data_IF_103541630106
#
_entry.id   IF_103541630106
#
_cell.length_a   1.000
_cell.length_b   1.000
_cell.length_c   1.000
_cell.angle_alpha   90.00
_cell.angle_beta   90.00
_cell.angle_gamma   90.00
#
_symmetry.space_group_name_H-M   'P 1'
#
loop_
_entity.id
_entity.type
_entity.pdbx_description
1 polymer ?
#
# COMPACT_ATOMS: atom_id res chain seq x y z
N UNK A 1 -8.21 -1.21 21.45
CA UNK A 1 -7.91 -0.57 22.17
C UNK A 1 -6.79 0.62 21.80
N UNK A 2 -6.92 1.82 21.68
CA UNK A 2 -5.42 2.54 20.89
C UNK A 2 -5.16 3.47 22.14
N UNK A 3 -3.27 3.39 22.36
CA UNK A 3 -2.94 4.06 23.44
C UNK A 3 -2.24 4.68 22.89
N UNK A 4 -1.64 6.49 22.68
CA UNK A 4 -0.61 7.58 22.28
C UNK A 4 0.38 8.00 23.94
N UNK A 5 0.76 7.91 23.73
CA UNK A 5 2.03 8.65 24.83
C UNK A 5 2.94 9.38 24.39
N UNK A 6 3.05 10.59 24.49
CA UNK A 6 3.83 11.95 24.25
C UNK A 6 4.47 11.96 22.48
N UNK A 7 3.23 11.11 22.12
CA UNK A 7 3.89 10.71 20.72
C UNK A 7 4.31 12.33 20.06
N UNK A 8 5.26 12.44 19.12
CA UNK A 8 5.73 13.69 18.38
C UNK A 8 6.31 13.36 17.30
N UNK A 9 6.21 13.96 16.25
CA UNK A 9 6.24 13.82 14.70
C UNK A 9 7.07 15.08 14.14
N UNK A 10 8.05 14.67 13.15
CA UNK A 10 8.72 15.81 12.63
C UNK A 10 9.07 15.48 10.63
N UNK A 11 8.41 16.25 9.88
CA UNK A 11 8.92 16.11 8.77
C UNK A 11 10.50 17.30 9.29
N UNK A 12 11.43 16.44 8.15
CA UNK A 12 12.02 17.18 7.40
C UNK A 12 13.13 17.61 8.75
N UNK A 13 13.21 16.94 9.77
CA UNK A 13 14.09 16.81 11.53
C UNK A 13 15.21 17.57 10.64
N UNK A 14 16.13 18.60 11.44
CA UNK A 14 17.41 19.00 11.44
C UNK A 14 17.90 19.62 10.13
N UNK A 15 16.68 20.07 9.24
CA UNK A 15 16.38 21.04 7.72
C UNK A 15 15.91 22.13 8.45
N UNK A 16 16.72 23.01 7.62
CA UNK A 16 15.72 24.55 7.86
C UNK A 16 14.05 24.49 7.76
N UNK A 17 13.90 23.92 6.98
CA UNK A 17 12.27 23.56 6.72
C UNK A 17 11.90 22.52 7.50
N UNK A 18 12.31 22.14 8.84
CA UNK A 18 11.72 21.04 9.38
C UNK A 18 10.19 21.90 10.27
N UNK A 19 9.04 20.67 9.70
CA UNK A 19 7.59 20.76 10.47
C UNK A 19 7.60 19.60 11.62
N UNK A 20 6.77 20.43 13.05
CA UNK A 20 6.62 19.07 13.93
C UNK A 20 5.16 19.29 13.22
N UNK A 21 4.54 18.37 13.38
CA UNK A 21 3.04 17.87 12.60
C UNK A 21 2.54 17.22 13.57
N UNK A 22 2.86 16.52 15.03
CA UNK A 22 2.53 16.09 16.07
C UNK A 22 3.14 16.01 17.27
N UNK A 23 3.02 16.93 17.70
CA UNK A 23 3.34 18.00 19.22
C UNK A 23 2.76 17.15 20.48
N UNK A 24 3.41 16.56 21.02
CA UNK A 24 3.30 15.84 22.68
C UNK A 24 2.08 15.17 22.53
N UNK A 25 1.50 14.93 21.51
CA UNK A 25 0.38 14.20 21.75
C UNK A 25 0.19 12.76 22.52
N UNK A 26 -0.92 12.74 23.41
CA UNK A 26 -1.13 11.61 24.50
C UNK A 26 -2.86 11.06 23.96
N UNK A 27 -3.06 10.30 23.76
CA UNK A 27 -4.74 9.69 23.75
C UNK A 27 -4.96 8.67 23.93
N UNK A 28 -6.17 8.06 24.52
CA UNK A 28 -6.53 6.93 24.69
C UNK A 28 -7.74 6.86 24.45
N UNK A 29 -7.97 5.31 23.34
CA UNK A 29 -9.14 5.51 22.51
C UNK A 29 -9.71 4.49 22.78
N UNK A 30 -11.39 4.13 23.21
CA UNK A 30 -12.15 2.37 23.65
C UNK A 30 -11.79 1.58 22.49
N UNK A 31 -13.08 0.31 22.41
CA UNK A 31 -12.55 -0.52 21.64
C UNK A 31 -14.00 -0.56 20.36
N UNK A 32 -14.29 0.36 21.13
CA UNK A 32 -15.76 0.61 19.42
C UNK A 32 -16.26 2.19 19.86
N UNK A 33 -17.22 2.33 19.17
CA UNK A 33 -17.86 3.67 18.46
C UNK A 33 -16.97 4.57 17.67
N UNK A 34 -17.19 5.75 16.75
CA UNK A 34 -17.11 6.76 16.33
C UNK A 34 -16.39 7.77 17.08
N UNK A 35 -14.94 8.06 16.32
CA UNK A 35 -14.37 8.98 16.97
C UNK A 35 -14.02 9.79 15.83
N UNK A 36 -14.16 10.92 15.81
CA UNK A 36 -14.12 11.99 14.69
C UNK A 36 -12.68 12.67 15.09
N UNK A 37 -12.04 13.16 13.92
CA UNK A 37 -10.34 14.00 14.53
C UNK A 37 -10.96 15.02 13.23
N UNK A 38 -10.65 15.95 14.24
CA UNK A 38 -11.55 17.15 13.04
C UNK A 38 -10.43 18.26 13.68
N UNK A 39 -10.24 19.49 12.52
CA UNK A 39 -9.41 20.75 12.34
C UNK A 39 -9.11 21.29 11.05
N UNK A 40 -8.40 22.59 10.95
CA UNK A 40 -8.07 22.84 10.17
C UNK A 40 -7.22 22.15 8.99
N UNK A 41 -7.45 22.09 7.65
CA UNK A 41 -6.31 21.71 6.45
C UNK A 41 -5.15 21.62 7.15
N UNK A 42 -4.21 20.91 7.09
CA UNK A 42 -2.44 20.98 7.34
C UNK A 42 -2.25 20.92 8.64
N UNK A 43 -3.20 21.00 9.72
CA UNK A 43 -3.04 20.81 10.95
C UNK A 43 -2.55 18.85 11.57
N UNK A 44 -2.35 18.26 10.71
CA UNK A 44 -1.62 16.86 11.18
C UNK A 44 -2.36 15.78 11.11
N UNK A 45 -3.44 16.02 11.02
CA UNK A 45 -5.18 14.95 11.28
C UNK A 45 -4.63 13.51 10.38
N UNK A 46 -4.49 13.75 9.17
CA UNK A 46 -3.84 12.44 8.18
C UNK A 46 -2.44 11.91 8.34
N UNK A 47 -1.72 12.62 9.15
CA UNK A 47 -0.30 12.62 9.71
C UNK A 47 -0.52 11.43 10.85
N UNK A 48 -1.58 12.07 11.91
CA UNK A 48 -1.84 11.04 13.10
C UNK A 48 -2.45 10.12 13.33
N UNK A 49 -3.83 9.90 12.02
CA UNK A 49 -4.12 9.09 11.89
C UNK A 49 -3.23 7.66 10.62
N UNK A 50 -2.33 8.59 10.40
CA UNK A 50 -1.20 7.19 9.33
C UNK A 50 -0.10 6.58 10.67
N UNK A 51 0.21 7.72 11.51
CA UNK A 51 1.06 7.42 12.92
C UNK A 51 0.32 5.96 13.86
N UNK A 52 -0.97 6.29 13.71
CA UNK A 52 -2.08 5.23 14.52
C UNK A 52 -1.90 3.93 13.84
N UNK A 53 -2.06 4.10 12.43
CA UNK A 53 -2.31 3.21 11.75
C UNK A 53 -0.78 2.43 11.23
N UNK A 54 0.35 2.83 11.88
CA UNK A 54 1.54 2.12 11.71
C UNK A 54 2.21 2.50 10.33
N UNK A 55 1.49 2.93 9.85
CA UNK A 55 2.00 3.37 8.10
C UNK A 55 3.07 4.33 8.03
N UNK A 56 3.28 5.64 9.08
CA UNK A 56 4.35 6.39 9.04
C UNK A 56 5.13 5.99 10.78
N UNK A 57 5.97 6.59 10.87
CA UNK A 57 7.27 6.41 11.82
C UNK A 57 7.32 7.80 13.06
N UNK A 58 6.74 7.56 14.10
CA UNK A 58 7.05 8.90 15.23
C UNK A 58 8.57 8.76 15.39
N UNK A 59 8.65 9.84 15.91
CA UNK A 59 9.91 10.05 16.50
C UNK A 59 10.14 10.85 18.07
N UNK A 60 9.83 10.54 18.95
CA UNK A 60 9.71 10.57 20.10
C UNK A 60 7.88 9.51 20.39
N UNK A 61 8.09 8.97 21.79
CA UNK A 61 6.56 8.62 22.40
C UNK A 61 6.38 7.10 22.08
N UNK A 62 5.27 6.87 22.12
CA UNK A 62 4.73 5.46 22.40
C UNK A 62 3.66 5.14 21.61
N UNK A 63 3.07 3.98 20.88
CA UNK A 63 1.82 3.92 20.45
C UNK A 63 1.75 2.52 20.68
N UNK A 64 0.51 2.34 21.14
CA UNK A 64 0.27 0.82 21.74
C UNK A 64 -1.02 0.61 21.03
N UNK A 65 -1.11 -0.43 20.61
CA UNK A 65 -2.71 -1.04 19.18
C UNK A 65 -2.44 -2.39 20.17
N UNK A 66 -4.10 -2.72 20.75
CA UNK A 66 -4.72 -3.64 21.85
C UNK A 66 -3.55 -4.26 22.35
N UNK A 67 -2.90 -3.64 23.35
CA UNK A 67 -1.94 -3.38 24.27
C UNK A 67 -0.34 -3.70 23.42
N UNK A 68 -0.28 -3.87 22.61
CA UNK A 68 1.20 -3.89 21.46
C UNK A 68 1.96 -2.43 21.45
N UNK A 69 2.93 -2.72 21.58
CA UNK A 69 3.64 -1.29 21.01
C UNK A 69 3.62 -1.63 19.58
N UNK A 70 3.63 -0.40 18.61
CA UNK A 70 3.64 -0.57 17.53
C UNK A 70 4.68 0.46 16.97
N UNK A 71 5.19 1.68 17.90
CA UNK A 71 6.07 2.57 17.55
C UNK A 71 7.94 2.06 17.28
N UNK A 72 7.83 0.89 17.42
CA UNK A 72 9.11 0.88 17.31
C UNK A 72 9.19 0.15 15.68
N UNK A 73 10.60 0.23 15.50
CA UNK A 73 11.32 -0.01 14.47
C UNK A 73 10.36 -1.37 13.83
N UNK A 74 10.57 -1.21 12.31
CA UNK A 74 9.49 -2.34 11.30
C UNK A 74 10.14 -3.59 11.81
N UNK A 75 9.08 -4.51 12.19
CA UNK A 75 9.12 -5.90 12.77
C UNK A 75 8.08 -6.61 12.34
N UNK A 76 7.87 -7.70 12.19
CA UNK A 76 6.83 -8.44 11.96
C UNK A 76 5.72 -8.58 12.94
N UNK A 77 5.77 -8.14 14.21
CA UNK A 77 5.39 -8.20 15.14
C UNK A 77 4.03 -6.90 14.52
N UNK A 78 4.67 -5.71 14.13
CA UNK A 78 3.85 -4.47 14.04
C UNK A 78 3.49 -4.61 12.71
N UNK A 79 4.03 -5.49 11.90
CA UNK A 79 3.02 -5.58 10.39
C UNK A 79 1.49 -6.67 10.29
N UNK A 80 2.21 -7.44 11.37
CA UNK A 80 1.17 -8.80 11.98
C UNK A 80 -0.40 -7.77 12.62
N UNK A 81 0.32 -6.87 13.18
CA UNK A 81 -0.84 -6.02 14.05
C UNK A 81 -1.69 -5.34 13.20
N UNK A 82 -0.80 -4.42 12.00
CA UNK A 82 -1.78 -3.74 11.47
C UNK A 82 -2.10 -4.50 10.52
N UNK A 83 -1.73 -5.30 9.95
CA UNK A 83 -2.74 -6.18 8.78
C UNK A 83 -3.92 -7.08 8.96
N UNK A 84 -3.34 -7.33 10.58
CA UNK A 84 -4.85 -7.87 10.71
C UNK A 84 -6.00 -7.06 11.89
N UNK A 85 -5.70 -6.10 12.41
CA UNK A 85 -5.90 -5.59 13.46
C UNK A 85 -6.47 -4.19 12.65
N UNK A 86 -6.12 -3.55 11.80
CA UNK A 86 -6.31 -2.26 11.04
C UNK A 86 -6.80 -2.72 10.00
N UNK A 87 -7.65 -1.63 9.29
CA UNK A 87 -8.12 -1.84 8.09
C UNK A 87 -8.16 -0.23 7.72
N UNK A 88 -8.41 0.21 6.85
CA UNK A 88 -7.70 1.57 6.37
C UNK A 88 -8.72 1.91 5.09
N UNK A 89 -9.27 3.07 5.15
CA UNK A 89 -10.46 3.77 4.35
C UNK A 89 -9.62 5.05 3.44
N UNK A 90 -8.93 5.22 2.63
CA UNK A 90 -8.08 6.55 1.72
C UNK A 90 -9.07 7.16 1.05
N UNK A 91 -9.03 8.83 1.23
CA UNK A 91 -9.76 9.59 0.45
C UNK A 91 -9.64 8.86 -0.78
N UNK A 92 -8.13 9.08 -1.43
CA UNK A 92 -7.98 8.66 -2.87
C UNK A 92 -8.09 7.39 -3.17
N UNK A 93 -9.13 6.60 -2.44
CA UNK A 93 -9.66 5.04 -2.70
C UNK A 93 -8.30 3.81 -2.61
N UNK A 94 -7.40 4.52 -2.89
CA UNK A 94 -5.96 3.78 -3.40
C UNK A 94 -6.59 2.39 -3.79
N UNK A 95 -7.41 2.49 -4.72
CA UNK A 95 -7.37 0.83 -5.39
C UNK A 95 -6.46 0.42 -6.52
N UNK A 96 -6.73 -0.69 -6.89
CA UNK A 96 -5.33 -0.88 -8.03
C UNK A 96 -6.72 -1.09 -9.49
N UNK A 97 -6.55 0.22 -10.19
CA UNK A 97 -7.36 0.50 -11.27
C UNK A 97 -7.57 -0.76 -12.27
N UNK A 98 -6.78 -1.82 -12.60
CA UNK A 98 -6.71 -2.42 -13.67
C UNK A 98 -7.14 -4.02 -13.02
N UNK A 99 -7.22 -4.01 -11.57
CA UNK A 99 -7.87 -5.29 -10.91
C UNK A 99 -9.12 -4.70 -10.89
N UNK A 100 -9.95 -5.96 -10.99
CA UNK A 100 -11.51 -6.55 -10.97
C UNK A 100 -12.18 -5.74 -9.27
N UNK A 101 -13.16 -5.32 -8.98
CA UNK A 101 -13.64 -5.39 -7.86
C UNK A 101 -13.22 -6.48 -6.67
N UNK A 102 -13.57 -7.55 -7.70
CA UNK A 102 -13.56 -8.71 -6.60
C UNK A 102 -11.93 -8.96 -6.40
N UNK A 103 -10.83 -8.63 -7.32
CA UNK A 103 -9.60 -9.01 -6.92
C UNK A 103 -8.94 -7.91 -5.98
N UNK A 104 -9.53 -6.80 -5.92
CA UNK A 104 -9.08 -5.37 -4.94
C UNK A 104 -9.30 -5.91 -3.75
N UNK A 105 -10.34 -6.56 -3.61
CA UNK A 105 -10.96 -6.98 -2.07
C UNK A 105 -10.62 -8.21 -1.87
N UNK A 106 -9.77 -9.36 -2.82
CA UNK A 106 -9.30 -10.73 -2.53
C UNK A 106 -7.91 -10.55 -2.07
N UNK A 107 -7.55 -9.79 -2.79
CA UNK A 107 -5.69 -9.53 -2.32
C UNK A 107 -5.34 -9.43 -1.19
N UNK A 108 -5.78 -8.45 -0.31
CA UNK A 108 -6.17 -8.39 1.35
C UNK A 108 -6.08 -9.46 1.92
N UNK A 109 -7.15 -10.72 1.54
CA UNK A 109 -7.22 -12.02 2.15
C UNK A 109 -5.89 -12.83 1.91
N UNK A 110 -5.64 -12.46 0.34
CA UNK A 110 -4.37 -13.21 -0.21
C UNK A 110 -2.79 -12.89 0.76
N UNK A 111 -3.10 -11.54 0.87
CA UNK A 111 -1.35 -10.84 1.56
C UNK A 111 -1.82 -11.48 3.01
N UNK A 112 -2.84 -11.63 3.96
CA UNK A 112 -2.37 -11.62 5.25
C UNK A 112 -2.65 -13.80 5.22
N UNK A 113 -2.26 -14.42 4.28
CA UNK A 113 -2.27 -15.67 3.83
C UNK A 113 -2.97 -16.43 3.70
N UNK A 114 -4.09 -16.15 4.01
CA UNK A 114 -5.79 -16.99 3.44
C UNK A 114 -5.36 -17.52 2.17
N UNK A 115 -5.37 -19.20 1.53
CA UNK A 115 -4.78 -19.81 0.74
C UNK A 115 -6.49 -20.45 -0.04
N UNK A 116 -7.27 -20.76 0.92
CA UNK A 116 -8.50 -21.14 0.84
C UNK A 116 -9.54 -20.14 -0.04
N UNK A 117 -9.64 -21.24 -1.43
CA UNK A 117 -10.71 -20.29 -2.47
C UNK A 117 -11.74 -20.19 -2.50
N UNK A 118 -12.63 -21.09 -1.46
CA UNK A 118 -13.68 -20.78 -1.18
C UNK A 118 -13.92 -20.05 0.10
N UNK A 119 -13.38 -19.73 0.93
CA UNK A 119 -13.07 -18.66 2.06
C UNK A 119 -13.00 -17.58 1.92
N UNK A 120 -12.09 -16.86 0.68
CA UNK A 120 -11.97 -15.68 0.11
C UNK A 120 -12.97 -15.49 -1.12
N UNK A 121 -14.01 -16.57 -1.58
CA UNK A 121 -14.92 -16.38 -2.55
C UNK A 121 -15.96 -16.14 -1.55
N UNK A 122 -16.00 -16.85 -0.64
CA UNK A 122 -16.97 -16.14 0.94
C UNK A 122 -17.26 -14.95 1.22
N UNK A 123 -16.33 -14.55 1.45
CA UNK A 123 -15.78 -13.29 2.68
C UNK A 123 -16.29 -11.95 1.42
N UNK A 124 -15.26 -12.58 0.43
CA UNK A 124 -15.14 -11.03 -0.93
C UNK A 124 -17.18 -11.08 -1.27
N UNK A 125 -17.72 -12.02 -1.61
CA UNK A 125 -18.81 -12.18 -2.19
C UNK A 125 -19.92 -11.33 -1.10
N UNK A 126 -19.87 -11.97 -0.07
CA UNK A 126 -20.34 -10.90 1.37
C UNK A 126 -20.46 -10.07 1.34
N UNK A 127 -19.22 -9.36 1.51
CA UNK A 127 -18.68 -7.69 2.00
C UNK A 127 -19.04 -7.28 0.43
N UNK A 128 -19.10 -7.44 -0.87
CA UNK A 128 -19.69 -7.26 -1.88
C UNK A 128 -21.36 -6.86 -1.74
N UNK A 129 -21.99 -7.87 -1.32
CA UNK A 129 -23.09 -7.86 -1.53
C UNK A 129 -23.61 -6.95 -0.27
N UNK A 130 -23.10 -7.01 0.94
CA UNK A 130 -23.83 -6.02 1.93
C UNK A 130 -23.25 -4.30 1.82
N UNK A 131 -22.37 -3.99 0.94
CA UNK A 131 -22.07 -2.56 0.35
C UNK A 131 -22.44 -2.51 -1.27
N UNK A 132 -23.49 -3.34 -1.46
CA UNK A 132 -25.09 -3.25 -2.77
C UNK A 132 -23.75 -2.65 -3.81
N UNK A 133 -22.76 -3.71 -4.07
CA UNK A 133 -21.44 -3.37 -5.11
C UNK A 133 -21.22 -4.92 -5.96
N UNK A 134 -21.84 -6.20 -5.21
CA UNK A 134 -21.63 -7.28 -5.73
C UNK A 134 -21.58 -7.47 -7.49
N UNK A 135 -22.66 -5.89 -7.72
CA UNK A 135 -23.33 -6.57 -9.52
C UNK A 135 -21.75 -6.51 -10.31
N UNK A 136 -21.11 -5.48 -9.47
CA UNK A 136 -19.29 -4.98 -10.20
C UNK A 136 -18.70 -5.76 -10.00
N UNK A 137 -18.76 -6.73 -9.04
CA UNK A 137 -17.55 -7.96 -8.98
C UNK A 137 -16.41 -7.69 -9.86
N UNK A 138 -16.82 -7.99 -11.08
CA UNK A 138 -16.01 -8.39 -12.37
C UNK A 138 -15.53 -7.13 -13.36
N UNK A 139 -16.16 -5.81 -12.89
CA UNK A 139 -15.37 -5.05 -13.53
C UNK A 139 -14.38 -4.41 -12.96
N UNK A 140 -13.38 -3.92 -13.99
CA UNK A 140 -12.67 -2.81 -13.57
C UNK A 140 -12.20 -1.58 -12.44
N UNK A 141 -11.51 -1.38 -11.63
CA UNK A 141 -11.83 -0.17 -10.80
C UNK A 141 -11.74 1.01 -10.93
N UNK A 142 -11.24 1.23 -12.47
CA UNK A 142 -11.12 2.40 -13.21
C UNK A 142 -12.42 2.52 -14.08
N UNK A 143 -13.54 1.72 -14.04
CA UNK A 143 -14.95 2.18 -14.58
C UNK A 143 -15.87 1.87 -13.71
N UNK A 144 -15.29 2.39 -12.45
CA UNK A 144 -16.40 2.75 -11.54
C UNK A 144 -16.84 4.23 -11.24
N UNK A 145 -18.07 4.96 -10.57
CA UNK A 145 -17.83 6.39 -10.15
C UNK A 145 -17.23 6.20 -8.28
N UNK A 146 -17.05 7.24 -8.34
CA UNK A 146 -16.82 7.80 -6.85
C UNK A 146 -16.86 7.33 -5.29
N UNK A 147 -18.17 7.03 -5.76
CA UNK A 147 -19.20 6.12 -4.54
C UNK A 147 -18.88 4.80 -4.56
N UNK A 148 -19.00 4.30 -5.76
CA UNK A 148 -18.70 2.62 -5.79
C UNK A 148 -17.53 2.14 -5.64
N UNK A 149 -16.30 3.47 -6.30
CA UNK A 149 -14.77 3.08 -5.84
C UNK A 149 -14.96 2.99 -4.44
N UNK A 150 -15.55 4.01 -3.49
CA UNK A 150 -15.52 4.11 -2.04
C UNK A 150 -15.59 2.87 -1.53
N UNK A 151 -17.47 2.68 -2.27
CA UNK A 151 -17.85 1.20 -1.40
C UNK A 151 -17.15 -0.14 -1.61
N UNK A 152 -15.75 -0.14 -2.45
CA UNK A 152 -15.02 -1.33 -2.99
C UNK A 152 -13.81 -0.54 -1.77
N UNK A 153 -12.97 0.03 -1.66
CA UNK A 153 -12.42 1.09 -0.70
C UNK A 153 -12.60 0.84 0.54
N UNK A 154 -13.79 0.95 1.21
CA UNK A 154 -14.55 -0.13 2.63
C UNK A 154 -14.36 -1.46 2.56
N UNK A 155 -15.47 -2.24 1.59
CA UNK A 155 -14.95 -3.83 1.23
C UNK A 155 -13.94 -3.99 1.48
N UNK A 156 -12.78 -3.12 1.23
CA UNK A 156 -11.25 -3.90 0.90
C UNK A 156 -10.82 -4.52 2.29
N UNK A 157 -10.99 -2.95 3.16
CA UNK A 157 -10.84 -2.48 4.56
C UNK A 157 -11.10 -3.57 5.65
N UNK A 158 -12.58 -3.72 4.95
CA UNK A 158 -13.55 -4.76 6.07
C UNK A 158 -13.20 -6.12 5.95
N UNK A 159 -13.09 -6.78 4.93
CA UNK A 159 -12.73 -8.15 4.21
C UNK A 159 -11.91 -8.84 5.21
N UNK A 160 -11.08 -8.32 5.68
CA UNK A 160 -9.82 -8.94 6.93
C UNK A 160 -10.50 -9.04 8.44
N UNK A 161 -11.83 -8.85 8.52
CA UNK A 161 -12.58 -8.51 9.83
C UNK A 161 -11.65 -7.47 11.13
N UNK A 162 -11.13 -6.45 10.94
CA UNK A 162 -10.48 -5.74 11.45
C UNK A 162 -11.04 -5.48 13.10
N UNK A 163 -10.18 -5.31 13.94
CA UNK A 163 -10.70 -4.36 15.23
C UNK A 163 -11.10 -2.90 15.00
N UNK A 164 -9.96 -2.14 14.16
CA UNK A 164 -10.11 -1.12 14.08
C UNK A 164 -10.14 -0.46 12.66
N UNK A 165 -10.43 0.66 12.43
CA UNK A 165 -10.98 1.06 11.01
C UNK A 165 -10.36 2.48 10.86
N UNK A 166 -9.59 2.99 9.88
CA UNK A 166 -9.24 3.92 10.15
C UNK A 166 -9.35 5.01 8.65
N UNK A 167 -10.27 6.22 8.94
CA UNK A 167 -11.10 6.54 7.49
C UNK A 167 -10.41 8.12 7.37
N UNK A 168 -9.97 8.17 6.66
CA UNK A 168 -9.07 9.02 5.85
C UNK A 168 -9.91 10.17 4.89
N UNK A 169 -10.80 11.31 5.49
CA UNK A 169 -11.84 11.98 4.54
C UNK A 169 -12.86 11.30 3.28
N UNK A 170 -13.49 10.42 4.08
CA UNK A 170 -13.95 9.03 2.98
C UNK A 170 -15.26 9.55 2.26
N UNK A 171 -15.40 11.18 2.51
CA UNK A 171 -16.76 11.74 1.65
C UNK A 171 -15.92 12.61 0.80
N UNK A 172 -15.06 13.41 1.16
CA UNK A 172 -14.04 14.17 0.54
C UNK A 172 -14.43 14.35 -1.24
N UNK A 173 -14.67 12.90 -1.90
CA UNK A 173 -14.49 12.84 -3.58
C UNK A 173 -15.43 12.77 -4.03
N UNK A 174 -16.95 12.96 -3.09
CA UNK A 174 -18.37 12.66 -3.38
C UNK A 174 -19.31 13.27 -3.43
N UNK A 175 -20.10 12.82 -3.81
CA UNK A 175 -21.30 13.96 -3.80
C UNK A 175 -22.25 13.92 -2.58
N UNK A 176 -22.94 14.45 -1.98
CA UNK A 176 -23.78 14.69 -1.01
C UNK A 176 -24.88 13.17 -0.73
N UNK A 177 -25.55 13.29 -1.72
CA UNK A 177 -26.12 11.54 -1.44
C UNK A 177 -24.76 10.28 -1.28
N UNK A 178 -24.21 10.32 -1.70
CA UNK A 178 -23.38 9.48 -2.26
C UNK A 178 -22.61 9.22 -0.19
N UNK A 179 -21.85 10.58 0.08
CA UNK A 179 -21.59 11.13 1.49
C UNK A 179 -22.57 10.34 2.55
N UNK A 180 -23.37 10.78 2.58
CA UNK A 180 -24.70 10.23 3.63
C UNK A 180 -24.77 8.83 3.67
N UNK A 181 -24.66 8.16 2.30
CA UNK A 181 -24.37 7.09 2.46
C UNK A 181 -22.89 6.18 3.17
N UNK A 182 -22.38 6.66 2.45
CA UNK A 182 -21.17 6.39 2.87
C UNK A 182 -20.51 6.56 4.61
N UNK A 183 -21.49 7.94 5.06
CA UNK A 183 -21.16 7.70 6.45
C UNK A 183 -22.50 6.77 7.62
N UNK A 184 -23.50 6.28 6.85
CA UNK A 184 -24.36 5.52 7.30
C UNK A 184 -23.77 4.59 7.41
N UNK A 185 -22.93 3.82 6.52
CA UNK A 185 -22.10 2.67 6.27
C UNK A 185 -20.84 2.83 7.54
N UNK A 186 -20.13 3.64 7.87
CA UNK A 186 -19.22 4.09 8.56
C UNK A 186 -19.91 4.01 9.89
N UNK A 187 -21.04 4.79 10.72
CA UNK A 187 -21.72 4.29 11.29
C UNK A 187 -21.82 2.91 11.88
N UNK A 188 -23.01 2.59 11.03
CA UNK A 188 -23.17 1.12 11.02
C UNK A 188 -21.85 0.05 11.60
N UNK A 189 -20.54 0.04 10.74
CA UNK A 189 -19.31 -0.49 11.40
C UNK A 189 -19.18 -0.01 12.79
N UNK A 190 -19.35 1.22 13.55
CA UNK A 190 -18.62 1.67 14.51
C UNK A 190 -19.44 1.14 15.82
N UNK A 191 -20.54 0.30 15.86
CA UNK A 191 -21.65 -0.23 16.26
C UNK A 191 -20.38 -1.08 16.97
N UNK A 192 -19.98 -1.95 16.83
CA UNK A 192 -18.74 -3.33 17.40
C UNK A 192 -17.66 -3.18 16.83
N UNK A 193 -17.34 -1.82 16.29
CA UNK A 193 -15.68 -1.65 15.85
C UNK A 193 -15.40 -0.11 16.37
N UNK A 194 -13.69 -0.08 16.97
CA UNK A 194 -13.72 1.15 16.48
C UNK A 194 -13.28 1.97 15.42
N UNK A 195 -13.88 3.06 14.78
CA UNK A 195 -13.86 3.95 13.67
C UNK A 195 -13.48 4.82 14.07
N UNK A 196 -12.05 5.45 13.45
CA UNK A 196 -11.77 6.79 13.79
C UNK A 196 -11.68 7.75 12.20
N UNK A 197 -12.20 8.43 12.54
CA UNK A 197 -12.83 9.37 11.56
C UNK A 197 -12.13 10.49 10.77
N UNK A 198 -11.40 10.65 10.06
CA UNK A 198 -10.46 12.03 9.61
C UNK A 198 -11.31 12.58 8.51
N UNK A 199 -12.21 14.28 9.16
CA UNK A 199 -12.82 15.12 7.91
C UNK A 199 -12.81 15.97 8.33
N UNK A 200 -13.15 17.54 7.47
CA UNK A 200 -13.09 18.87 7.55
C UNK A 200 -14.53 18.96 7.61
N UNK A 201 -15.60 18.25 7.22
CA UNK A 201 -17.01 18.11 7.38
C UNK A 201 -17.48 18.13 9.11
N UNK A 202 -17.72 19.42 9.43
CA UNK A 202 -18.13 19.63 11.06
C UNK A 202 -19.15 19.01 11.04
N UNK A 203 -19.96 19.37 10.27
CA UNK A 203 -21.45 18.91 10.53
C UNK A 203 -21.84 17.14 10.26
N UNK A 204 -21.09 16.63 9.12
CA UNK A 204 -21.29 15.20 9.59
C UNK A 204 -20.91 14.77 10.65
N UNK A 205 -19.53 14.97 11.19
CA UNK A 205 -18.81 15.01 12.43
C UNK A 205 -19.66 14.68 13.76
N UNK A 206 -20.58 15.88 14.23
CA UNK A 206 -21.11 16.20 14.93
C UNK A 206 -22.35 15.66 15.24
N UNK A 207 -23.02 15.05 13.87
CA UNK A 207 -24.26 14.41 13.51
C UNK A 207 -23.67 12.81 13.92
N UNK A 208 -22.71 12.40 12.87
CA UNK A 208 -22.67 10.85 13.55
C UNK A 208 -21.67 10.30 14.54
N UNK A 209 -20.38 11.26 14.81
CA UNK A 209 -19.59 10.65 16.02
C UNK A 209 -19.78 10.83 17.29
N UNK A 210 -19.43 9.70 17.68
CA UNK A 210 -19.86 9.63 19.38
C UNK A 210 -18.63 10.11 20.43
N UNK A 211 -17.38 10.93 19.62
CA UNK A 211 -16.23 11.28 20.13
C UNK A 211 -15.63 12.55 19.40
N UNK A 212 -15.54 13.59 19.74
CA UNK A 212 -14.83 14.67 18.90
C UNK A 212 -13.77 15.02 19.37
N UNK A 213 -12.42 14.87 18.52
CA UNK A 213 -11.06 15.56 19.05
C UNK A 213 -11.05 16.58 18.11
N UNK A 214 -10.69 17.64 18.29
CA UNK A 214 -10.33 19.16 17.75
C UNK A 214 -8.48 19.09 17.98
N UNK A 215 -8.40 19.01 16.67
CA UNK A 215 -6.59 19.48 16.38
C UNK A 215 -6.41 20.47 15.98
N UNK A 216 -5.73 21.12 16.07
CA UNK A 216 -4.92 22.69 15.80
C UNK A 216 -3.19 22.74 16.20
N UNK A 217 -2.51 22.50 14.85
CA UNK A 217 -1.20 22.79 15.38
C UNK A 217 -0.84 22.03 15.92
N UNK A 218 -0.52 20.95 15.50
CA UNK A 218 -0.58 19.52 15.76
C UNK A 218 -0.61 18.91 16.60
N UNK A 219 -1.71 19.68 18.14
CA UNK A 219 -1.60 19.11 19.32
C UNK A 219 -3.54 19.36 19.49
N UNK A 220 -4.04 17.95 20.28
CA UNK A 220 -5.22 18.20 20.48
C UNK A 220 -5.59 19.47 21.49
N UNK A 221 -6.34 19.99 20.97
CA UNK A 221 -7.66 21.35 21.65
C UNK A 221 -8.55 20.90 22.32
N UNK A 222 -9.46 20.04 21.95
CA UNK A 222 -10.52 19.66 22.60
C UNK A 222 -10.51 17.81 22.78
N UNK A 223 -11.27 17.79 23.13
CA UNK A 223 -11.57 16.31 23.63
C UNK A 223 -12.82 15.93 24.26
N UNK A 224 -13.89 15.58 23.80
CA UNK A 224 -15.33 15.66 23.72
C UNK A 224 -15.89 14.45 23.79
N UNK A 225 -17.19 13.95 24.36
CA UNK A 225 -18.32 12.82 24.21
C UNK A 225 -19.40 14.08 23.43
N UNK A 226 -19.52 13.54 22.32
CA UNK A 226 -20.76 14.09 21.14
C UNK A 226 -22.29 13.73 21.90
N UNK A 227 -22.63 14.36 22.57
CA UNK A 227 -24.21 14.49 22.88
C UNK A 227 -25.11 15.13 22.39
N UNK A 228 -24.97 15.65 21.14
CA UNK A 228 -25.51 16.41 20.32
C UNK A 228 -26.91 15.02 19.75
N UNK A 229 -28.20 15.61 19.63
CA UNK A 229 -29.34 15.07 19.37
C UNK A 229 -29.85 15.64 18.02
N UNK A 230 -29.85 16.56 17.76
CA UNK A 230 -30.11 17.34 16.79
C UNK A 230 -30.07 16.60 15.54
N UNK A 231 -31.03 16.46 14.37
CA UNK A 231 -31.35 16.50 12.86
C UNK A 231 -29.89 16.66 12.39
N UNK A 232 -29.54 16.56 11.39
CA UNK A 232 -28.58 16.90 10.54
C UNK A 232 -29.42 17.52 9.48
N UNK A 233 -28.82 18.91 9.30
CA UNK A 233 -29.69 19.76 7.93
C UNK A 233 -28.30 19.97 6.87
N UNK A 234 -28.17 18.47 5.82
CA UNK A 234 -27.67 18.38 5.08
C UNK A 234 -28.42 18.43 3.32
N UNK A 235 -28.73 19.10 2.79
CA UNK A 235 -29.20 18.86 1.49
C UNK A 235 -28.69 18.32 0.34
N UNK A 236 -29.64 17.73 -0.29
CA UNK A 236 -28.63 17.03 -1.19
C UNK A 236 -28.36 18.14 -2.62
N UNK A 237 -27.62 18.36 -2.90
CA UNK A 237 -27.35 19.37 -3.92
C UNK A 237 -27.92 19.15 -5.30
N UNK A 238 -29.02 17.88 -5.50
CA UNK A 238 -29.27 17.95 -6.69
C UNK A 238 -31.02 17.49 -6.26
N UNK A 239 -31.57 17.48 -5.30
CA UNK A 239 -32.85 17.17 -5.21
C UNK A 239 -33.36 18.40 -4.87
N UNK A 240 -34.86 18.88 -5.74
CA UNK A 240 -35.24 20.10 -5.66
C UNK A 240 -36.67 19.33 -4.69
N UNK A 241 -37.25 20.32 -3.79
CA UNK A 241 -38.32 20.21 -2.80
C UNK A 241 -39.11 20.76 -3.39
N UNK A 242 -40.33 20.11 -4.10
CA UNK A 242 -41.36 21.41 -4.95
C UNK A 242 -42.60 21.93 -3.42
N UNK A 243 -42.47 21.24 -2.56
CA UNK A 243 -43.43 21.95 -1.72
C UNK A 243 -42.75 23.15 -0.62
N UNK A 244 -41.39 22.80 -0.68
CA UNK A 244 -40.92 24.34 -0.18
C UNK A 244 -40.99 25.68 -1.16
N UNK A 245 -41.14 25.49 -2.55
CA UNK A 245 -41.25 26.19 -3.35
C UNK A 245 -43.07 27.03 -3.67
N UNK A 246 -43.07 28.38 -3.80
CA UNK A 246 -44.47 28.54 -4.65
C UNK A 246 -44.75 28.02 -5.48
N UNK A 247 -45.26 27.15 -5.67
CA UNK A 247 -46.74 27.14 -7.54
C UNK A 247 -47.39 27.73 -7.67
N UNK A 248 -47.31 28.00 -8.61
CA UNK A 248 -48.06 28.05 -9.91
C UNK A 248 -49.31 27.54 -10.97
N UNK A 249 -49.79 27.20 -11.23
CA UNK A 249 -50.55 25.80 -12.03
C UNK A 249 -50.94 27.64 -13.12
N UNK A 250 -50.30 27.65 -14.60
CA UNK A 250 -51.27 28.02 -15.62
C UNK A 250 -51.54 26.78 -16.73
N UNK A 251 -52.89 26.51 -17.29
CA UNK A 251 -53.60 25.86 -17.71
C UNK A 251 -54.48 26.76 -19.17
N UNK A 252 -54.20 25.98 -19.71
CA UNK A 252 -54.42 26.70 -21.62
C UNK A 252 -55.22 26.12 -22.11
N UNK A 253 -56.07 25.74 -23.01
CA UNK A 253 -56.88 24.58 -23.66
C UNK A 253 -56.13 23.25 -23.81
N UNK A 254 -54.71 23.18 -24.26
CA UNK A 254 -53.77 22.32 -24.80
C UNK A 254 -52.26 22.45 -23.89
N UNK A 255 -51.92 23.27 -22.89
CA UNK A 255 -51.44 23.31 -22.47
C UNK A 255 -51.34 23.69 -20.86
N UNK A 256 -50.66 22.61 -19.77
CA UNK A 256 -50.54 22.48 -18.85
C UNK A 256 -49.13 23.15 -18.11
N UNK A 257 -49.11 24.21 -17.43
CA UNK A 257 -47.64 24.56 -17.20
C UNK A 257 -47.74 25.11 -15.42
N UNK A 258 -46.60 23.80 -15.18
CA UNK A 258 -46.55 24.09 -13.77
C UNK A 258 -44.90 24.80 -13.11
N UNK A 259 -44.80 25.90 -12.60
CA UNK A 259 -44.04 27.03 -11.84
C UNK A 259 -43.89 26.83 -10.48
N UNK A 260 -42.89 26.25 -10.29
CA UNK A 260 -42.46 26.01 -8.79
C UNK A 260 -40.78 26.89 -9.13
N UNK A 261 -41.22 28.25 -7.91
CA UNK A 261 -39.98 28.68 -7.48
C UNK A 261 -39.92 29.58 -5.90
N UNK A 262 -38.57 30.03 -5.97
CA UNK A 262 -37.97 30.39 -4.58
C UNK A 262 -38.33 31.76 -4.37
N UNK A 263 -38.18 32.60 -5.45
CA UNK A 263 -38.54 33.69 -5.11
C UNK A 263 -39.32 34.42 -6.68
N UNK A 264 -39.74 35.32 -6.77
CA UNK A 264 -40.45 35.47 -8.25
C UNK A 264 -39.53 36.14 -8.70
N UNK A 265 -39.74 35.51 -9.85
CA UNK A 265 -38.79 36.27 -11.38
C UNK A 265 -39.88 36.31 -12.57
N UNK A 266 -39.27 37.26 -13.59
CA UNK A 266 -39.41 37.46 -14.28
C UNK A 266 -39.11 36.46 -15.60
N UNK A 267 -39.82 35.39 -16.35
CA UNK A 267 -39.54 34.09 -16.71
C UNK A 267 -39.65 34.53 -17.79
N UNK A 268 -38.61 34.56 -19.30
CA UNK A 268 -39.34 34.94 -20.71
C UNK A 268 -38.75 33.75 -21.38
N UNK A 269 -39.24 32.80 -22.41
CA UNK A 269 -39.25 31.81 -22.99
C UNK A 269 -40.44 31.97 -23.68
N UNK A 270 -39.38 30.77 -25.36
CA UNK A 270 -40.64 30.80 -26.14
C UNK A 270 -40.77 29.35 -26.56
N UNK A 271 -41.51 28.80 -26.08
CA UNK A 271 -42.30 27.49 -26.45
C UNK A 271 -42.77 27.23 -28.05
N UNK A 272 -41.96 26.57 -28.93
CA UNK A 272 -42.57 26.25 -29.97
C UNK A 272 -42.85 24.59 -29.83
N UNK A 273 -43.59 24.13 -30.24
CA UNK A 273 -44.00 23.06 -30.74
C UNK A 273 -44.60 22.59 -31.99
N UNK A 274 -43.43 21.98 -32.62
CA UNK A 274 -43.51 21.66 -33.96
C UNK A 274 -43.27 20.04 -34.74
N UNK A 275 -43.91 19.54 -35.36
CA UNK A 275 -44.05 18.28 -35.75
C UNK A 275 -43.55 17.31 -34.62
N UNK A 276 -44.66 16.97 -33.63
CA UNK A 276 -44.14 16.43 -32.21
C UNK A 276 -42.79 16.66 -31.55
N UNK A 277 -41.82 17.74 -31.95
CA UNK A 277 -40.82 18.40 -31.02
C UNK A 277 -41.19 19.28 -30.44
N UNK A 278 -40.23 19.77 -29.34
CA UNK A 278 -40.73 20.64 -28.38
C UNK A 278 -39.59 21.23 -28.43
N UNK A 279 -39.45 22.75 -28.90
CA UNK A 279 -38.42 23.88 -28.75
C UNK A 279 -38.51 24.63 -27.94
N UNK A 280 -37.34 24.90 -27.03
CA UNK A 280 -37.73 26.16 -25.98
C UNK A 280 -36.32 27.03 -26.31
N UNK A 281 -36.68 28.47 -26.26
CA UNK A 281 -35.52 29.48 -26.50
C UNK A 281 -36.09 30.12 -25.19
N UNK A 282 -34.68 30.40 -24.85
CA UNK A 282 -34.54 30.85 -23.39
C UNK A 282 -34.22 32.86 -23.74
N UNK A 283 -35.19 33.54 -23.82
CA UNK A 283 -34.84 35.00 -23.57
C UNK A 283 -34.48 35.78 -22.57
N UNK A 284 -34.32 35.01 -21.46
CA UNK A 284 -33.54 35.78 -20.02
C UNK A 284 -32.10 35.48 -19.78
N UNK A 285 -31.48 35.63 -18.74
CA UNK A 285 -29.98 35.29 -18.31
C UNK A 285 -30.07 34.13 -17.72
N UNK A 286 -30.88 33.09 -17.33
CA UNK A 286 -30.95 32.46 -16.67
C UNK A 286 -30.44 30.62 -17.72
N UNK A 287 -29.80 30.14 -17.09
CA UNK A 287 -29.51 28.92 -17.60
C UNK A 287 -30.95 28.11 -17.45
N UNK A 288 -31.16 26.97 -18.82
CA UNK A 288 -31.97 26.30 -19.18
C UNK A 288 -31.53 24.68 -19.18
N UNK A 289 -32.07 24.23 -17.72
CA UNK A 289 -31.51 22.94 -17.82
C UNK A 289 -32.64 21.87 -18.06
N UNK A 290 -32.53 20.67 -18.57
CA UNK A 290 -33.74 19.72 -19.48
C UNK A 290 -33.63 18.46 -18.10
N UNK A 291 -34.83 18.32 -17.70
CA UNK A 291 -34.12 16.81 -16.46
C UNK A 291 -34.85 15.95 -17.01
N UNK A 292 -34.54 14.85 -17.61
CA UNK A 292 -34.70 13.48 -18.50
C UNK A 292 -34.45 12.64 -17.19
N UNK A 293 -34.58 11.04 -17.88
CA UNK A 293 -34.41 10.21 -17.22
C UNK A 293 -33.01 9.69 -17.42
N UNK A 294 -32.07 10.61 -17.49
CA UNK A 294 -30.66 10.25 -17.46
C UNK A 294 -29.80 11.81 -16.35
N UNK A 295 -30.63 12.61 -15.87
CA UNK A 295 -30.69 13.44 -15.32
C UNK A 295 -30.36 13.29 -13.60
N UNK A 296 -29.38 13.34 -13.26
CA UNK A 296 -28.76 13.68 -11.85
C UNK A 296 -29.85 14.69 -10.90
N UNK A 297 -30.68 15.18 -11.34
CA UNK A 297 -31.56 16.02 -10.44
C UNK A 297 -32.61 14.98 -10.29
N UNK A 298 -33.21 15.60 -9.32
CA UNK A 298 -34.60 14.52 -8.59
C UNK A 298 -35.56 15.40 -8.33
N UNK A 299 -36.96 15.98 -8.80
CA UNK A 299 -38.00 16.62 -8.27
C UNK A 299 -38.49 15.64 -7.32
N UNK A 300 -38.44 16.19 -5.75
CA UNK A 300 -39.29 15.21 -4.65
C UNK A 300 -40.17 16.12 -4.03
N UNK A 301 -41.69 15.59 -4.52
CA UNK A 301 -42.97 16.42 -4.25
C UNK A 301 -43.17 15.98 -2.79
N UNK A 302 -42.07 16.84 -1.86
CA UNK A 302 -42.82 17.12 -0.34
C UNK A 302 -41.73 18.28 0.60
N UNK A 303 -41.82 18.20 1.40
CA UNK A 303 -40.95 19.57 1.92
C UNK A 303 -39.66 18.74 2.33
N UNK A 304 -39.02 19.58 2.46
CA UNK A 304 -37.20 19.50 2.76
C UNK A 304 -37.54 19.14 4.71
N UNK A 305 -36.64 17.85 4.85
CA UNK A 305 -36.51 17.24 6.09
C UNK A 305 -35.39 17.07 6.97
N UNK A 306 -34.64 17.50 8.11
CA UNK A 306 -33.72 17.24 8.41
C UNK A 306 -33.45 15.84 9.05
N UNK A 307 -32.35 14.67 8.35
CA UNK A 307 -32.19 13.52 8.57
C UNK A 307 -32.61 13.57 9.85
N UNK A 308 -33.27 12.83 10.43
CA UNK A 308 -33.23 12.54 12.09
C UNK A 308 -31.63 11.16 12.09
N UNK A 309 -31.49 11.00 13.96
CA UNK A 309 -30.36 10.76 14.16
C UNK A 309 -30.79 8.94 13.96
N UNK A 310 -32.09 8.41 14.46
CA UNK A 310 -32.47 7.41 13.80
C UNK A 310 -32.68 6.94 12.73
N UNK A 311 -32.60 7.53 12.13
CA UNK A 311 -32.76 6.85 10.54
C UNK A 311 -31.81 6.51 10.05
N UNK A 312 -30.55 7.47 10.64
CA UNK A 312 -28.66 6.86 10.35
C UNK A 312 -28.88 6.10 11.08
N UNK A 313 -29.53 5.68 12.36
CA UNK A 313 -28.91 4.61 13.18
C UNK A 313 -29.70 3.13 12.59
N UNK A 314 -31.00 3.22 12.22
CA UNK A 314 -31.52 1.87 10.99
C UNK A 314 -30.81 1.26 10.45
N UNK A 315 -29.70 1.45 9.88
CA UNK A 315 -28.73 1.22 9.16
C UNK A 315 -27.74 0.28 9.52
N UNK A 316 -28.25 -1.22 9.31
CA UNK A 316 -27.83 -2.37 9.91
C UNK A 316 -26.60 -3.04 9.46
N UNK A 317 -25.86 -3.46 9.70
CA UNK A 317 -24.21 -4.17 9.03
C UNK A 317 -23.95 -5.05 9.60
N UNK A 318 -24.69 -6.24 9.34
CA UNK A 318 -24.14 -7.56 9.92
C UNK A 318 -22.81 -8.23 9.23
N UNK A 319 -21.53 -8.11 10.08
CA UNK A 319 -20.42 -8.51 9.53
C UNK A 319 -20.61 -10.30 10.54
N UNK A 320 -20.81 -10.25 11.51
CA UNK A 320 -20.51 -11.43 12.63
C UNK A 320 -20.75 -12.71 12.02
N UNK A 321 -21.76 -12.82 10.75
CA UNK A 321 -22.52 -13.94 10.07
C UNK A 321 -21.43 -14.97 9.31
N UNK A 322 -20.19 -14.07 8.76
CA UNK A 322 -19.50 -14.28 7.92
C UNK A 322 -18.23 -15.46 8.10
N UNK A 323 -17.67 -15.32 9.25
CA UNK A 323 -16.65 -15.52 9.98
C UNK A 323 -17.06 -16.51 10.69
N UNK A 324 -16.84 -17.40 10.67
CA UNK A 324 -16.88 -18.91 11.28
C UNK A 324 -16.14 -18.92 12.62
N UNK A 325 -16.90 -19.02 13.72
CA UNK A 325 -16.36 -18.74 15.10
C UNK A 325 -15.31 -18.83 15.68
N UNK A 326 -14.54 -20.46 14.21
CA UNK A 326 -13.10 -21.13 14.69
C UNK A 326 -12.36 -20.04 13.30
N UNK A 327 -12.26 -19.37 13.60
CA UNK A 327 -11.38 -18.31 12.40
C UNK A 327 -10.44 -18.19 13.31
N UNK A 328 -9.28 -18.67 13.51
CA UNK A 328 -8.01 -17.72 14.23
C UNK A 328 -7.34 -17.03 13.12
N UNK A 329 -7.38 -15.88 13.27
CA UNK A 329 -6.49 -14.80 12.64
C UNK A 329 -5.15 -15.89 12.22
N UNK A 330 -4.86 -16.57 11.65
CA UNK A 330 -3.48 -16.93 11.26
C UNK A 330 -2.83 -16.08 10.30
N UNK A 331 -1.71 -15.04 10.41
CA UNK A 331 -1.06 -14.79 10.08
C UNK A 331 0.15 -14.91 9.05
N UNK A 332 0.11 -15.24 7.74
CA UNK A 332 1.69 -15.32 7.17
C UNK A 332 2.09 -14.23 6.09
N UNK A 333 3.26 -14.11 6.51
CA UNK A 333 3.36 -12.91 5.31
C UNK A 333 4.08 -13.38 4.25
N UNK A 334 3.52 -12.86 3.04
CA UNK A 334 4.05 -13.62 1.64
C UNK A 334 5.42 -12.81 1.41
N UNK A 335 6.03 -11.86 2.20
CA UNK A 335 7.37 -11.89 2.19
C UNK A 335 8.37 -12.66 2.82
N UNK A 336 8.84 -13.84 2.20
CA UNK A 336 9.78 -14.79 2.63
C UNK A 336 10.62 -14.53 1.45
N UNK A 337 12.13 -15.08 1.39
CA UNK A 337 13.10 -15.14 0.41
C UNK A 337 12.78 -15.84 -0.69
N UNK A 338 11.98 -16.95 -0.67
CA UNK A 338 11.33 -18.02 -1.83
C UNK A 338 10.27 -17.11 -2.24
N UNK A 339 9.83 -16.34 -1.67
CA UNK A 339 8.62 -15.20 -2.64
C UNK A 339 9.64 -14.28 -3.29
N UNK A 340 10.30 -13.59 -2.68
CA UNK A 340 11.16 -12.56 -3.28
C UNK A 340 11.67 -13.35 -4.71
N UNK A 341 12.68 -14.30 -4.55
CA UNK A 341 13.16 -15.09 -5.80
C UNK A 341 12.24 -15.32 -6.62
N UNK A 342 10.65 -15.64 -6.33
CA UNK A 342 9.40 -16.23 -7.56
C UNK A 342 8.60 -14.93 -8.51
N UNK A 343 8.72 -14.10 -7.27
CA UNK A 343 8.54 -12.68 -7.77
C UNK A 343 9.35 -11.65 -8.71
N UNK A 344 10.25 -12.35 -8.16
CA UNK A 344 11.70 -11.60 -9.29
C UNK A 344 12.15 -12.11 -10.43
N UNK A 345 12.02 -13.47 -10.58
CA UNK A 345 12.00 -14.28 -11.86
C UNK A 345 10.91 -13.81 -12.79
N UNK A 346 9.33 -13.91 -12.07
CA UNK A 346 8.18 -13.81 -12.98
C UNK A 346 8.20 -12.38 -13.26
N UNK A 347 9.12 -11.27 -12.69
CA UNK A 347 9.03 -9.97 -13.37
C UNK A 347 9.95 -9.63 -14.63
N UNK A 348 11.30 -10.69 -14.44
CA UNK A 348 12.02 -10.76 -15.39
C UNK A 348 11.25 -11.41 -16.47
N UNK A 349 10.61 -12.52 -16.60
CA UNK A 349 9.76 -13.17 -17.73
C UNK A 349 9.09 -12.35 -18.42
N UNK A 350 8.28 -11.12 -17.52
CA UNK A 350 7.43 -10.81 -18.40
C UNK A 350 7.88 -9.41 -18.47
N UNK A 351 9.36 -8.98 -18.53
CA UNK A 351 10.01 -8.16 -19.51
C UNK A 351 9.93 -8.16 -20.78
N UNK A 352 9.73 -6.69 -21.13
CA UNK A 352 9.76 -6.27 -23.14
C UNK A 352 10.85 -6.68 -23.22
N UNK A 353 11.06 -7.20 -24.70
CA UNK A 353 12.19 -8.02 -25.29
C UNK A 353 13.39 -7.62 -24.94
N UNK A 354 13.68 -5.91 -25.45
CA UNK A 354 14.87 -5.04 -25.10
C UNK A 354 15.36 -5.27 -23.84
N UNK A 355 14.17 -5.01 -23.05
CA UNK A 355 14.65 -5.08 -21.51
C UNK A 355 15.42 -6.43 -20.89
N UNK A 356 15.10 -7.78 -21.39
CA UNK A 356 15.60 -8.77 -21.65
C UNK A 356 17.20 -8.95 -22.00
N UNK A 357 16.94 -8.39 -23.30
CA UNK A 357 18.38 -8.73 -23.89
C UNK A 357 19.20 -7.36 -22.89
N UNK A 358 19.21 -6.25 -22.64
CA UNK A 358 20.29 -5.65 -21.81
C UNK A 358 20.34 -5.99 -20.57
N UNK A 359 19.46 -7.42 -19.83
CA UNK A 359 19.46 -7.76 -18.88
C UNK A 359 20.57 -8.70 -18.85
N UNK A 360 21.08 -9.94 -20.10
CA UNK A 360 21.82 -10.55 -20.45
C UNK A 360 23.24 -9.96 -20.47
N UNK A 361 23.09 -8.36 -20.56
CA UNK A 361 24.37 -7.85 -20.81
C UNK A 361 24.60 -7.91 -19.43
N UNK A 362 24.05 -7.32 -19.47
CA UNK A 362 24.44 -7.36 -17.54
C UNK A 362 25.09 -8.61 -16.48
N UNK A 363 24.16 -9.54 -16.76
CA UNK A 363 24.87 -10.63 -16.27
C UNK A 363 26.09 -11.29 -16.81
N UNK A 364 26.13 -11.34 -18.72
CA UNK A 364 27.55 -11.18 -19.00
C UNK A 364 28.56 -10.80 -18.59
N UNK A 365 28.38 -8.98 -18.20
CA UNK A 365 29.21 -7.84 -17.47
C UNK A 365 29.57 -8.85 -15.93
N UNK A 366 28.91 -9.34 -15.22
CA UNK A 366 29.05 -9.50 -14.14
C UNK A 366 29.77 -10.89 -13.93
N UNK A 367 29.68 -11.62 -14.48
CA UNK A 367 30.64 -13.05 -15.19
C UNK A 367 31.83 -13.07 -15.30
N UNK A 368 31.75 -11.93 -15.85
CA UNK A 368 33.18 -11.35 -16.58
C UNK A 368 34.11 -10.75 -15.50
N UNK A 369 33.79 -9.67 -14.59
CA UNK A 369 33.63 -9.09 -13.26
C UNK A 369 34.32 -10.35 -12.19
N UNK A 370 33.21 -11.49 -12.20
CA UNK A 370 33.74 -12.54 -11.09
C UNK A 370 34.55 -13.19 -11.76
N UNK A 371 34.82 -14.10 -12.77
CA UNK A 371 35.99 -14.48 -13.70
C UNK A 371 36.76 -13.38 -13.11
N UNK A 372 37.35 -12.56 -14.18
CA UNK A 372 38.56 -11.46 -13.32
C UNK A 372 38.96 -11.03 -11.83
N UNK A 373 37.97 -11.18 -10.80
CA UNK A 373 38.63 -11.13 -9.64
C UNK A 373 38.85 -12.62 -9.06
N UNK A 374 38.01 -13.10 -9.71
CA UNK A 374 38.71 -14.94 -9.10
C UNK A 374 39.87 -15.12 -9.57
N UNK A 375 40.21 -15.11 -10.81
CA UNK A 375 42.13 -14.85 -11.18
C UNK A 375 42.86 -14.07 -10.36
N UNK A 376 42.24 -12.79 -10.63
CA UNK A 376 43.71 -12.09 -9.47
C UNK A 376 43.22 -12.85 -8.43
N UNK A 377 42.94 -13.40 -7.75
CA UNK A 377 42.28 -13.77 -5.87
C UNK A 377 43.65 -15.00 -6.66
N UNK A 378 43.30 -16.15 -7.39
CA UNK A 378 44.20 -16.77 -7.55
C UNK A 378 45.45 -16.61 -7.77
N UNK A 379 45.56 -15.62 -8.57
CA UNK A 379 47.20 -14.85 -8.88
C UNK A 379 48.05 -14.33 -7.11
N UNK A 380 47.11 -13.79 -6.27
CA UNK A 380 47.05 -13.49 -4.53
C UNK A 380 47.45 -14.72 -3.69
N UNK A 381 47.14 -16.10 -4.06
CA UNK A 381 47.19 -17.32 -3.03
C UNK A 381 48.31 -18.22 -3.84
N UNK A 382 49.45 -17.59 -4.03
CA UNK A 382 50.43 -18.45 -4.04
C UNK A 382 50.88 -19.23 -2.97
N UNK A 383 50.85 -20.63 -2.82
CA UNK A 383 51.67 -20.84 -1.97
C UNK A 383 52.98 -21.76 -2.60
N UNK A 384 54.38 -21.49 -1.53
CA UNK A 384 55.37 -21.86 -2.09
C UNK A 384 55.57 -23.42 -2.59
N UNK A 385 54.75 -24.08 -2.56
CA UNK A 385 54.81 -25.46 -3.07
C UNK A 385 54.04 -25.07 -4.31
N UNK A 386 53.86 -24.83 -4.27
CA UNK A 386 52.64 -24.58 -6.04
C UNK A 386 54.12 -24.27 -7.33
N UNK A 387 55.20 -23.29 -6.66
CA UNK A 387 56.79 -23.11 -7.25
C UNK A 387 57.68 -24.34 -7.11
N UNK A 388 57.64 -25.20 -6.49
CA UNK A 388 58.57 -26.48 -6.07
C UNK A 388 58.16 -27.65 -6.47
N UNK A 389 58.17 -28.05 -7.40
CA UNK A 389 57.72 -29.05 -8.43
C UNK A 389 58.92 -30.58 -7.77
N UNK A 390 59.79 -30.17 -6.97
CA UNK A 390 61.08 -31.20 -6.60
C UNK A 390 60.79 -30.81 -4.64
N UNK A 391 60.75 -32.24 -4.80
CA UNK A 391 61.00 -32.81 -3.18
C UNK A 391 62.14 -31.70 -2.55
N UNK A 392 61.98 -30.81 -1.31
CA UNK A 392 62.33 -30.06 -0.81
C UNK A 392 63.77 -31.16 -0.02
N UNK A 393 64.12 -32.51 0.23
CA UNK A 393 65.00 -33.43 -0.07
C UNK A 393 66.04 -33.23 -0.68
N UNK A 394 65.74 -32.76 -2.50
CA UNK A 394 67.05 -32.90 -2.70
C UNK A 394 67.71 -31.66 -3.64
N UNK A 395 68.99 -31.92 -3.74
CA UNK A 395 69.87 -30.74 -4.16
C UNK A 395 70.24 -31.07 -4.76
N UNK A 396 69.98 -30.37 -5.98
CA UNK A 396 71.26 -30.52 -7.70
C UNK A 396 72.53 -29.76 -7.19
N UNK A 397 73.83 -29.99 -7.59
CA UNK A 397 74.92 -29.68 -8.05
C UNK A 397 75.38 -29.72 -9.50
N UNK A 398 75.52 -28.43 -10.14
CA UNK A 398 76.20 -28.34 -11.19
C UNK A 398 77.50 -28.44 -11.04
N UNK A 399 78.54 -28.98 -11.87
CA UNK A 399 79.51 -28.92 -11.86
C UNK A 399 80.03 -29.47 -13.40
N UNK A 400 81.12 -28.45 -14.04
CA UNK A 400 81.64 -28.87 -15.66
C UNK A 400 82.49 -29.94 -15.20
N UNK A 401 82.85 -30.54 -14.89
CA UNK A 401 84.03 -32.27 -14.44
C UNK A 401 83.55 -32.62 -13.01
N UNK A 402 82.17 -33.65 -13.28
CA UNK A 402 82.81 -35.36 -12.13
C UNK A 402 83.76 -35.90 -12.12
N UNK A 403 83.73 -36.17 -11.24
CA UNK A 403 85.15 -37.30 -11.21
C UNK A 403 85.05 -38.54 -10.15
N UNK A 404 85.39 -39.59 -10.18
CA UNK A 404 85.26 -40.23 -9.34
C UNK A 404 85.07 -40.20 -8.09
N UNK A 405 86.24 -39.17 -7.67
CA UNK A 405 86.72 -39.07 -6.32
C UNK A 405 85.75 -37.70 -5.85
N UNK A 406 85.30 -37.06 -6.25
CA UNK A 406 84.33 -35.69 -6.36
C UNK A 406 83.03 -36.43 -5.87
N UNK A 407 82.85 -37.34 -6.95
CA UNK A 407 81.57 -38.54 -6.22
C UNK A 407 81.27 -39.00 -5.11
N UNK A 408 82.60 -39.84 -4.57
CA UNK A 408 82.51 -40.60 -3.60
C UNK A 408 82.45 -39.37 -2.05
N UNK A 409 82.71 -38.09 -2.28
CA UNK A 409 83.13 -37.21 -1.76
C UNK A 409 81.74 -36.92 -1.27
N UNK A 410 80.56 -36.62 -2.37
CA UNK A 410 79.38 -36.71 -2.13
C UNK A 410 78.86 -37.58 -1.56
N UNK A 411 79.17 -38.84 -1.88
CA UNK A 411 78.26 -40.02 -0.86
C UNK A 411 78.15 -40.11 0.02
N UNK A 412 79.68 -39.78 0.69
CA UNK A 412 79.95 -40.14 1.97
C UNK A 412 79.36 -38.31 2.93
N UNK A 413 78.48 -37.54 2.79
CA UNK A 413 78.24 -37.00 3.10
C UNK A 413 76.91 -37.62 4.04
N UNK A 414 77.20 -37.49 5.71
CA UNK A 414 76.13 -37.94 6.52
C UNK A 414 75.11 -36.90 6.29
N UNK A 415 74.16 -38.14 6.03
CA UNK A 415 72.34 -36.90 5.46
C UNK A 415 72.15 -37.10 3.93
N UNK A 416 73.02 -37.66 3.17
CA UNK A 416 73.10 -37.96 1.57
C UNK A 416 72.40 -39.65 1.86
N UNK A 417 71.32 -39.78 1.13
CA UNK A 417 70.80 -41.19 0.99
C UNK A 417 71.25 -41.65 -0.05
N UNK A 418 71.47 -40.82 -1.04
CA UNK A 418 71.68 -41.43 -2.32
C UNK A 418 72.82 -40.15 -3.29
N UNK A 419 73.52 -40.35 -4.24
CA UNK A 419 73.95 -39.48 -5.62
C UNK A 419 73.50 -40.19 -6.65
N UNK A 420 72.87 -39.31 -7.29
CA UNK A 420 72.46 -39.74 -8.64
C UNK A 420 73.75 -39.23 -9.97
N UNK A 421 74.79 -39.42 -10.70
CA UNK A 421 75.59 -39.24 -12.02
C UNK A 421 74.83 -39.04 -12.65
N UNK A 422 74.55 -37.99 -14.07
CA UNK A 422 74.12 -37.78 -14.84
C UNK A 422 74.47 -36.81 -15.77
N UNK A 423 74.25 -37.03 -17.34
CA UNK A 423 74.62 -35.91 -18.10
C UNK A 423 73.34 -35.52 -18.90
N UNK A 424 72.46 -35.79 -18.69
CA UNK A 424 71.02 -35.43 -19.05
C UNK A 424 70.12 -33.84 -18.65
N UNK A 425 70.06 -33.48 -20.53
CA UNK A 425 69.74 -31.81 -20.22
C UNK A 425 67.76 -32.72 -20.64
N UNK A 426 67.28 -31.78 -19.32
CA UNK A 426 65.33 -32.49 -19.25
C UNK A 426 65.30 -30.60 -19.42
N UNK A 427 64.21 -30.56 -20.31
CA UNK A 427 63.90 -29.20 -20.17
C UNK A 427 62.05 -29.62 -19.51
N UNK A 428 61.95 -28.90 -18.25
CA UNK A 428 60.58 -28.96 -17.72
C UNK A 428 59.71 -27.19 -18.49
N UNK A 429 58.37 -27.64 -19.09
CA UNK A 429 57.73 -26.24 -18.83
C UNK A 429 57.00 -26.75 -17.35
N UNK A 430 57.52 -24.76 -16.69
CA UNK A 430 56.86 -24.59 -15.67
C UNK A 430 55.32 -23.85 -16.50
N UNK A 431 54.47 -25.15 -16.05
CA UNK A 431 52.87 -24.34 -15.55
C UNK A 431 52.68 -23.87 -14.54
N UNK A 432 52.47 -22.72 -14.63
CA UNK A 432 51.67 -22.00 -13.28
C UNK A 432 50.04 -22.08 -13.77
N UNK A 433 49.80 -22.59 -12.67
CA UNK A 433 48.00 -22.54 -12.46
C UNK A 433 47.04 -22.85 -13.08
N UNK A 434 47.24 -23.78 -14.44
CA UNK A 434 46.66 -24.18 -15.21
C UNK A 434 46.20 -23.14 -16.31
N UNK A 435 46.83 -21.54 -16.02
CA UNK A 435 46.73 -20.51 -16.57
C UNK A 435 47.82 -20.43 -17.92
N UNK A 436 47.67 -20.50 -19.27
CA UNK A 436 47.96 -20.04 -20.73
C UNK A 436 49.55 -19.07 -20.44
N UNK A 437 50.27 -19.29 -19.87
CA UNK A 437 51.49 -18.73 -19.75
C UNK A 437 52.39 -19.97 -19.04
N UNK A 438 52.99 -20.32 -20.65
CA UNK A 438 53.86 -21.67 -20.17
C UNK A 438 55.68 -20.25 -20.24
N UNK A 439 56.01 -20.23 -19.43
CA UNK A 439 57.35 -19.61 -19.17
C UNK A 439 58.30 -21.05 -19.08
N UNK A 440 58.98 -21.83 -20.34
CA UNK A 440 60.03 -22.29 -20.12
C UNK A 440 60.66 -22.34 -19.51
N UNK A 441 61.55 -22.89 -18.36
CA UNK A 441 62.56 -23.05 -17.59
C UNK A 441 63.53 -24.05 -17.83
N UNK A 442 64.45 -23.67 -18.72
CA UNK A 442 64.99 -25.38 -19.31
C UNK A 442 65.89 -25.54 -17.80
N UNK A 443 65.67 -26.36 -17.56
CA UNK A 443 66.30 -27.20 -16.03
C UNK A 443 67.11 -28.31 -16.92
N UNK A 444 68.49 -28.45 -16.16
CA UNK A 444 69.46 -29.55 -16.94
C UNK A 444 69.30 -30.48 -15.47
N UNK A 445 68.55 -31.64 -15.83
CA UNK A 445 68.91 -32.90 -14.61
C UNK A 445 69.86 -34.11 -15.43
N UNK A 446 70.69 -33.81 -14.37
CA UNK A 446 71.88 -35.15 -14.87
C UNK A 446 71.11 -36.61 -14.62
N UNK A 447 71.22 -37.10 -15.22
CA UNK A 447 70.68 -38.67 -15.03
C UNK A 447 72.16 -39.41 -14.97
#
# INVERSE_FOLDING_TARGET
MIRLEKVNKYYNKGKKNQIHVIDNTSLELGEKGLVALLGPSGCGKTTLLNVIGGLDKIKKGKIYVNGQKISTRRSYKVDKIRNLNIGYIFQDYKLIDNLSVYDNVAIVLKMIGIKDKNEIKKRVEYILNSLNIYRFKSRPASMLSGGQRQRVGIARALVKDPDIILADEPTGNLDSKNSLEIMNIIKAISKNRLVILVTHETELAHFYADRIIEIEDGKIEKDYTNDNKNGLDYRIENNIYLKDLKHQEVNDKNLKLQIYENKEKNINFILVVQNGNIYIKNEGPEKVEVIGADSNIELIDDHYKTIAKEDAEKYNFDFQNIISKDFKKKYSSIFNPITFIKSGFKKIINYKPLKKFLLLGYMAAAMFILFSVSRIAATLVVKDKDFIKYNDTYIQISTNKLNVADYNKVINIDDINYAMPGDSLVSLPLVYNNLLQTTGVKEYVMG
#
